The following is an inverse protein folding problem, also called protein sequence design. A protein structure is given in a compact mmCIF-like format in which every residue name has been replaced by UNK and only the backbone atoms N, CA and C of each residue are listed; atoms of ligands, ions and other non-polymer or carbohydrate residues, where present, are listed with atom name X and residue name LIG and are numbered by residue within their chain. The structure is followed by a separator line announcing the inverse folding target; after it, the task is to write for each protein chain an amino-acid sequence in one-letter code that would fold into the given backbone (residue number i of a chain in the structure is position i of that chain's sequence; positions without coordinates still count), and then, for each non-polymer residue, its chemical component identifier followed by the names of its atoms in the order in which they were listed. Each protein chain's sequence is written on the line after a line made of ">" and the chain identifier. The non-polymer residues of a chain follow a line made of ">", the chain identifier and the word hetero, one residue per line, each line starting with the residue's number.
data_IF_086319776136
#
_entry.id   IF_086319776136
#
_cell.length_a   1.000
_cell.length_b   1.000
_cell.length_c   1.000
_cell.angle_alpha   90.00
_cell.angle_beta   90.00
_cell.angle_gamma   90.00
#
_symmetry.space_group_name_H-M   'P 1'
#
loop_
_entity.id
_entity.type
_entity.pdbx_description
1 polymer ?
#
# COMPACT_ATOMS: atom_id res chain seq x y z
N UNK A 1 21.53 13.25 -2.28
CA UNK A 1 21.71 14.85 -2.98
C UNK A 1 21.84 15.21 -4.50
N UNK A 2 23.16 14.85 -4.67
CA UNK A 2 23.42 15.10 -5.77
C UNK A 2 22.87 14.36 -7.14
N UNK A 3 21.91 13.87 -7.45
CA UNK A 3 21.21 12.97 -7.97
C UNK A 3 19.53 13.63 -8.11
N UNK A 4 19.23 13.93 -6.54
CA UNK A 4 18.04 14.67 -6.54
C UNK A 4 17.90 16.35 -7.51
N UNK A 5 19.13 16.88 -6.91
CA UNK A 5 19.66 18.27 -7.61
C UNK A 5 19.34 17.82 -9.17
N UNK A 6 20.01 16.99 -10.11
CA UNK A 6 19.82 16.99 -10.95
C UNK A 6 18.36 17.04 -11.64
N UNK A 7 17.38 16.31 -10.96
CA UNK A 7 16.13 16.34 -11.19
C UNK A 7 15.36 17.71 -10.71
N UNK A 8 15.85 18.46 -9.83
CA UNK A 8 15.36 19.69 -9.76
C UNK A 8 15.40 20.29 -10.77
N UNK A 9 17.05 20.87 -11.29
CA UNK A 9 17.49 21.53 -12.17
C UNK A 9 16.85 21.31 -13.23
N UNK A 10 16.58 19.70 -13.86
CA UNK A 10 15.62 19.43 -15.13
C UNK A 10 14.49 19.59 -14.95
N UNK A 11 13.51 19.65 -14.04
CA UNK A 11 12.54 20.65 -13.66
C UNK A 11 12.27 21.80 -13.56
N UNK A 12 13.22 22.69 -13.25
CA UNK A 12 13.14 24.20 -13.10
C UNK A 12 13.73 24.36 -14.98
N UNK A 13 14.48 23.84 -15.63
CA UNK A 13 14.69 23.86 -16.83
C UNK A 13 14.02 23.96 -17.84
N UNK A 14 13.10 22.43 -17.71
CA UNK A 14 11.45 22.16 -18.44
C UNK A 14 10.02 22.36 -17.60
N UNK A 15 9.65 23.38 -17.36
CA UNK A 15 8.04 23.41 -16.18
C UNK A 15 7.19 23.04 -17.49
N UNK A 16 7.21 22.73 -18.28
CA UNK A 16 5.74 22.45 -19.50
C UNK A 16 6.09 20.77 -19.26
N UNK A 17 6.97 20.66 -19.12
CA UNK A 17 7.64 18.79 -19.21
C UNK A 17 8.47 18.31 -18.15
N UNK A 18 7.75 18.57 -17.05
CA UNK A 18 8.23 17.84 -15.45
C UNK A 18 8.89 16.09 -15.77
N UNK A 19 9.81 16.14 -14.81
CA UNK A 19 10.13 14.56 -14.53
C UNK A 19 9.59 14.21 -13.84
N UNK A 20 9.08 13.12 -13.94
CA UNK A 20 9.07 12.20 -12.27
C UNK A 20 9.52 11.42 -11.98
N UNK A 21 9.80 11.11 -11.26
CA UNK A 21 11.36 10.33 -10.50
C UNK A 21 11.03 9.57 -9.51
N UNK A 22 11.11 8.35 -9.42
CA UNK A 22 10.80 7.00 -8.62
C UNK A 22 12.36 6.99 -8.06
N UNK A 23 12.64 6.24 -6.62
CA UNK A 23 13.29 6.11 -6.01
C UNK A 23 12.98 5.32 -4.89
N UNK A 24 13.68 3.95 -4.60
CA UNK A 24 13.81 3.49 -3.42
C UNK A 24 14.55 4.01 -1.94
N UNK A 25 13.88 3.62 -0.90
CA UNK A 25 14.08 4.53 0.13
C UNK A 25 14.57 3.65 1.17
N UNK A 26 15.49 3.76 1.83
CA UNK A 26 15.87 3.20 3.32
C UNK A 26 14.78 3.86 4.36
N UNK A 27 13.87 2.72 5.28
CA UNK A 27 13.19 3.52 5.97
C UNK A 27 13.62 4.36 6.83
N UNK A 28 14.88 3.87 7.40
CA UNK A 28 15.57 4.41 8.72
C UNK A 28 16.35 5.43 8.38
N UNK A 29 17.02 5.30 7.11
CA UNK A 29 17.79 6.92 6.62
C UNK A 29 17.34 7.79 6.19
N UNK A 30 17.20 8.95 7.22
CA UNK A 30 16.74 10.30 6.10
C UNK A 30 17.46 11.28 6.75
N UNK A 31 18.84 11.66 6.35
CA UNK A 31 19.03 13.02 6.82
C UNK A 31 18.71 14.34 6.59
N UNK A 32 18.76 14.87 7.64
CA UNK A 32 18.33 16.46 7.12
C UNK A 32 18.47 16.97 5.77
N UNK A 33 19.87 17.38 5.28
CA UNK A 33 19.88 17.64 4.05
C UNK A 33 19.17 16.66 3.05
N UNK A 34 19.04 15.69 3.21
CA UNK A 34 17.95 14.71 2.10
C UNK A 34 16.47 15.33 2.13
N UNK A 35 16.33 15.80 3.35
CA UNK A 35 14.65 16.28 4.11
C UNK A 35 14.49 17.51 3.18
N UNK A 36 15.60 18.67 3.39
CA UNK A 36 15.59 20.06 2.98
C UNK A 36 15.59 19.56 0.88
N UNK A 37 16.20 18.63 0.92
CA UNK A 37 15.97 18.59 -0.73
C UNK A 37 15.12 18.06 -1.48
N UNK A 38 14.22 17.26 -0.67
CA UNK A 38 13.08 16.32 -0.72
C UNK A 38 11.80 17.57 -0.95
N UNK A 39 12.00 18.43 0.23
CA UNK A 39 10.82 19.23 0.26
C UNK A 39 10.48 20.22 -1.31
N UNK A 40 11.95 20.38 -1.65
CA UNK A 40 11.70 21.22 -2.87
C UNK A 40 11.28 20.64 -4.36
N UNK A 41 10.64 19.45 -4.05
CA UNK A 41 10.51 18.80 -5.22
C UNK A 41 8.89 19.42 -4.92
N UNK A 42 8.23 19.92 -6.65
CA UNK A 42 6.71 19.93 -6.72
C UNK A 42 6.14 18.51 -6.33
N UNK A 43 4.69 18.96 -6.45
CA UNK A 43 3.62 17.96 -6.18
C UNK A 43 3.80 16.99 -7.42
N UNK A 44 3.28 15.79 -7.67
CA UNK A 44 3.58 14.89 -8.50
C UNK A 44 4.68 14.64 -9.37
N UNK A 45 5.66 15.02 -8.76
CA UNK A 45 7.20 14.94 -9.11
C UNK A 45 8.40 14.07 -8.73
N UNK A 46 8.17 12.88 -7.91
CA UNK A 46 8.58 12.32 -6.66
C UNK A 46 7.80 11.33 -6.11
N UNK A 47 8.14 10.10 -5.70
CA UNK A 47 7.55 9.48 -5.54
C UNK A 47 8.99 7.92 -4.86
N UNK A 48 8.52 7.58 -3.62
CA UNK A 48 9.22 6.88 -2.82
C UNK A 48 8.61 5.37 -2.75
N UNK A 49 9.49 4.47 -2.63
CA UNK A 49 9.30 2.93 -2.37
C UNK A 49 9.91 2.54 -1.27
N UNK A 50 9.35 2.46 0.10
CA UNK A 50 9.77 2.34 1.26
C UNK A 50 9.46 0.98 1.71
N UNK A 51 10.67 -0.16 1.33
CA UNK A 51 10.69 -1.63 2.19
C UNK A 51 10.31 -1.61 3.80
N UNK A 52 9.51 -1.89 4.46
CA UNK A 52 8.94 -1.68 5.78
C UNK A 52 9.29 -3.61 5.97
N UNK A 53 8.69 -4.05 5.16
CA UNK A 53 8.46 -5.73 5.48
C UNK A 53 7.88 -5.86 6.91
N UNK A 54 8.59 -6.20 7.38
CA UNK A 54 7.53 -6.27 8.75
C UNK A 54 7.82 -5.11 9.82
N UNK A 55 7.06 -4.95 10.60
CA UNK A 55 7.21 -3.68 12.11
C UNK A 55 7.80 -5.02 13.45
N UNK A 56 8.14 -6.17 13.30
CA UNK A 56 8.03 -7.02 14.33
C UNK A 56 9.59 -7.07 14.02
N UNK A 57 10.81 -6.80 15.25
CA UNK A 57 12.01 -7.38 15.38
C UNK A 57 12.48 -8.21 15.32
N UNK A 58 11.84 -9.19 16.18
CA UNK A 58 12.59 -10.53 15.96
C UNK A 58 12.06 -11.50 14.38
N UNK A 59 10.67 -11.04 13.43
CA UNK A 59 10.97 -11.68 11.94
C UNK A 59 11.71 -10.80 11.06
N UNK A 60 12.14 -9.40 11.57
CA UNK A 60 13.48 -8.46 10.93
C UNK A 60 14.88 -9.34 11.52
N UNK A 61 15.33 -9.71 12.41
CA UNK A 61 16.24 -10.48 12.17
C UNK A 61 16.50 -11.60 11.93
N UNK A 62 15.35 -12.26 12.06
CA UNK A 62 15.09 -13.78 11.05
C UNK A 62 15.30 -13.34 9.81
N UNK A 63 14.71 -12.49 9.20
CA UNK A 63 14.99 -12.24 7.61
C UNK A 63 16.76 -11.28 7.10
N UNK A 64 17.22 -11.52 8.41
CA UNK A 64 18.55 -10.64 8.54
C UNK A 64 18.03 -8.59 8.07
N UNK A 65 16.73 -8.14 8.17
CA UNK A 65 16.45 -6.96 8.16
C UNK A 65 17.02 -6.34 9.08
N UNK A 66 18.13 -5.06 9.11
CA UNK A 66 18.34 -4.30 10.29
C UNK A 66 17.54 -3.17 9.52
N UNK A 67 16.67 -2.34 10.77
CA UNK A 67 16.06 -1.14 10.62
C UNK A 67 15.67 -0.31 12.25
N UNK A 68 15.70 0.28 12.41
CA UNK A 68 15.21 1.55 13.58
C UNK A 68 13.72 1.49 13.20
N UNK A 69 12.62 0.96 13.76
CA UNK A 69 11.09 1.17 13.86
C UNK A 69 10.34 2.26 13.45
N UNK A 70 11.07 2.95 15.44
CA UNK A 70 10.40 4.10 15.44
C UNK A 70 11.19 5.65 14.21
N UNK A 71 12.68 5.55 14.36
CA UNK A 71 13.32 6.39 12.78
C UNK A 71 12.10 5.97 12.21
N UNK A 72 12.16 4.65 11.33
CA UNK A 72 11.78 4.48 9.92
C UNK A 72 9.95 5.55 10.42
N UNK A 73 9.28 5.65 11.45
CA UNK A 73 7.93 5.61 11.56
C UNK A 73 7.66 7.04 11.31
N UNK A 74 9.28 8.08 12.03
CA UNK A 74 9.42 9.45 12.35
C UNK A 74 9.73 9.70 10.40
N UNK A 75 10.60 9.35 10.05
CA UNK A 75 10.83 9.67 8.68
C UNK A 75 9.52 9.58 7.94
N UNK A 76 8.43 8.38 7.76
CA UNK A 76 7.54 8.44 7.03
C UNK A 76 6.35 10.03 7.49
N UNK A 77 6.37 9.63 8.51
CA UNK A 77 5.52 11.01 8.96
C UNK A 77 5.77 12.28 8.53
N UNK A 78 7.00 12.54 9.02
CA UNK A 78 7.98 13.69 7.89
C UNK A 78 7.80 13.78 6.53
N UNK A 79 7.71 12.52 5.66
CA UNK A 79 7.52 12.89 4.16
C UNK A 79 5.93 13.06 3.80
N UNK A 80 5.11 12.62 4.61
CA UNK A 80 3.74 12.77 4.83
C UNK A 80 3.01 13.83 4.80
N UNK A 81 3.88 14.56 5.75
CA UNK A 81 3.41 15.63 6.26
C UNK A 81 4.44 17.27 6.06
N UNK A 82 5.64 17.13 5.73
CA UNK A 82 6.52 17.90 5.02
C UNK A 82 7.09 17.85 3.46
N UNK A 83 6.35 16.90 2.65
CA UNK A 83 6.76 17.25 1.65
C UNK A 83 5.89 16.68 0.48
N UNK A 84 6.05 17.11 -0.43
CA UNK A 84 5.10 16.44 -1.71
C UNK A 84 5.08 15.34 -2.39
N UNK A 85 6.15 13.78 -2.05
CA UNK A 85 6.21 13.26 -2.09
C UNK A 85 5.32 11.87 -2.32
N UNK A 86 5.10 11.30 -3.48
CA UNK A 86 3.76 10.13 -3.56
C UNK A 86 4.70 8.73 -2.54
N UNK A 87 3.97 7.98 -1.32
CA UNK A 87 4.97 7.07 -0.73
C UNK A 87 3.61 5.70 -0.83
N UNK A 88 5.01 5.02 -1.30
CA UNK A 88 4.43 3.14 -1.50
C UNK A 88 5.35 2.89 -0.27
N UNK A 89 4.69 2.08 0.60
CA UNK A 89 5.20 1.40 1.57
C UNK A 89 4.78 0.32 1.92
N UNK A 90 5.86 -0.79 1.92
CA UNK A 90 5.90 -2.44 2.29
C UNK A 90 5.95 -2.92 2.97
N UNK A 91 4.94 -4.29 2.96
CA UNK A 91 4.74 -4.84 4.42
C UNK A 91 4.36 -5.98 3.52
N UNK A 92 5.04 -7.16 4.00
CA UNK A 92 5.18 -8.55 3.33
C UNK A 92 4.65 -9.71 4.43
N UNK A 93 3.47 -10.20 3.94
CA UNK A 93 2.95 -11.36 4.76
C UNK A 93 3.63 -12.55 4.63
N UNK A 94 3.69 -13.71 5.48
CA UNK A 94 4.48 -15.20 5.18
C UNK A 94 5.77 -15.18 5.79
N UNK A 95 6.35 -14.10 6.33
CA UNK A 95 8.08 -14.25 7.00
C UNK A 95 7.96 -15.36 8.26
N UNK A 96 9.02 -15.66 7.72
CA UNK A 96 9.35 -16.45 9.25
C UNK A 96 8.82 -16.29 10.12
N UNK A 97 8.54 -16.83 11.27
CA UNK A 97 8.22 -16.25 12.81
C UNK A 97 6.91 -15.34 12.37
N UNK A 98 5.84 -14.83 11.61
CA UNK A 98 5.41 -13.82 11.91
C UNK A 98 3.97 -14.50 11.49
N UNK A 99 3.38 -14.40 12.90
CA UNK A 99 1.65 -14.56 12.70
C UNK A 99 0.65 -13.42 12.19
N UNK A 100 -0.64 -14.24 11.68
CA UNK A 100 -1.33 -12.86 11.74
C UNK A 100 -1.63 -11.85 12.15
N UNK A 101 -1.52 -11.84 13.61
CA UNK A 101 -1.57 -11.17 14.82
C UNK A 101 -0.82 -9.43 14.94
N UNK A 102 0.94 -10.95 14.74
CA UNK A 102 2.31 -9.40 14.49
C UNK A 102 1.90 -8.76 13.10
N UNK A 103 1.44 -9.36 12.39
CA UNK A 103 0.96 -8.37 11.13
C UNK A 103 0.32 -7.82 10.71
N UNK A 104 -1.18 -8.43 11.64
CA UNK A 104 -1.99 -6.74 11.86
C UNK A 104 -1.48 -5.66 12.50
N UNK A 105 -1.03 -5.95 13.89
CA UNK A 105 -0.28 -4.79 14.30
C UNK A 105 0.42 -3.67 13.51
N UNK A 106 1.34 -4.80 12.76
CA UNK A 106 2.47 -3.37 11.75
C UNK A 106 1.20 -2.93 10.83
N UNK A 107 0.65 -4.13 10.38
CA UNK A 107 -0.26 -2.91 9.17
C UNK A 107 -0.91 -2.03 9.99
N UNK A 108 -1.35 -1.87 11.12
CA UNK A 108 -2.40 -1.03 11.67
C UNK A 108 -1.51 0.27 11.75
N UNK A 109 -0.28 0.00 12.42
CA UNK A 109 0.73 0.82 13.06
C UNK A 109 1.12 1.82 11.25
N UNK A 110 1.34 1.10 10.32
CA UNK A 110 1.49 1.39 9.38
C UNK A 110 0.34 2.86 8.39
N UNK A 111 -0.97 1.92 8.41
CA UNK A 111 -2.11 2.84 8.51
C UNK A 111 -2.15 3.96 8.85
N UNK A 112 -1.76 4.34 10.15
CA UNK A 112 -1.35 5.35 11.30
C UNK A 112 -0.50 6.20 11.11
N UNK A 113 0.53 5.90 10.02
CA UNK A 113 1.49 6.47 9.29
C UNK A 113 0.87 7.08 8.28
N UNK A 114 -0.29 7.16 8.06
CA UNK A 114 -0.79 7.74 6.63
C UNK A 114 -0.19 7.74 4.98
N UNK A 115 0.96 6.80 4.51
CA UNK A 115 1.15 7.02 3.31
C UNK A 115 0.11 6.61 2.22
N UNK A 116 0.55 7.20 1.07
CA UNK A 116 -0.06 7.20 -0.11
C UNK A 116 -0.81 5.86 -0.26
N UNK A 117 -0.05 5.39 -0.33
CA UNK A 117 -0.34 3.48 -1.19
C UNK A 117 0.74 2.75 0.17
N UNK A 118 -0.11 1.39 0.66
CA UNK A 118 0.35 0.46 1.23
C UNK A 118 0.42 -0.86 0.09
N UNK A 119 1.71 -1.49 -0.10
CA UNK A 119 2.26 -2.40 -0.92
C UNK A 119 1.78 -3.58 0.22
N UNK A 120 0.77 -4.51 -0.03
CA UNK A 120 0.61 -5.69 0.69
C UNK A 120 1.20 -6.58 -0.26
N UNK A 121 2.55 -7.08 -0.01
CA UNK A 121 2.85 -8.29 -0.15
C UNK A 121 2.97 -9.42 0.03
N UNK A 122 2.63 -10.73 -0.73
CA UNK A 122 2.76 -12.09 -0.20
C UNK A 122 4.24 -13.21 -0.39
N UNK A 123 4.73 -12.94 0.63
CA UNK A 123 6.16 -13.87 0.42
C UNK A 123 6.23 -14.53 -0.91
N UNK A 124 7.00 -14.45 -1.39
CA UNK A 124 7.76 -14.81 -2.88
C UNK A 124 9.05 -15.95 -2.50
N UNK A 125 9.40 -17.19 -2.80
CA UNK A 125 10.49 -17.66 -2.88
C UNK A 125 11.51 -17.10 -4.51
N UNK A 126 12.22 -16.49 -4.17
CA UNK A 126 12.89 -16.25 -5.79
C UNK A 126 13.84 -16.86 -5.71
N UNK A 127 14.95 -17.33 -6.75
CA UNK A 127 15.75 -17.99 -6.92
C UNK A 127 17.04 -17.17 -6.37
N UNK A 128 17.89 -18.03 -5.09
CA UNK A 128 19.32 -17.74 -4.67
C UNK A 128 18.79 -16.44 -3.29
N UNK A 129 17.51 -16.50 -2.69
CA UNK A 129 17.13 -15.74 -2.08
C UNK A 129 17.45 -16.00 -0.41
N UNK A 130 18.15 -15.79 0.44
CA UNK A 130 18.45 -15.95 1.62
C UNK A 130 17.67 -16.84 2.57
N UNK A 131 16.24 -16.76 2.02
CA UNK A 131 14.65 -16.89 2.81
C UNK A 131 14.95 -18.37 2.43
N UNK A 132 15.09 -18.76 2.30
CA UNK A 132 15.32 -20.51 1.52
C UNK A 132 15.65 -21.22 3.00
N UNK A 133 16.68 -20.57 3.66
CA UNK A 133 17.21 -21.51 4.90
C UNK A 133 15.81 -21.56 5.88
N UNK A 134 15.00 -20.98 5.89
CA UNK A 134 14.35 -20.74 6.70
C UNK A 134 13.09 -22.25 6.49
N UNK A 135 12.84 -22.76 5.63
CA UNK A 135 11.89 -23.59 4.97
C UNK A 135 12.16 -24.85 5.84
N UNK A 136 13.01 -25.57 6.39
CA UNK A 136 12.92 -26.51 7.62
C UNK A 136 12.42 -25.87 8.83
N UNK A 137 12.74 -24.59 9.32
CA UNK A 137 12.69 -24.95 10.55
C UNK A 137 10.97 -24.40 11.00
N UNK A 138 10.86 -23.55 9.98
CA UNK A 138 9.63 -22.62 9.74
C UNK A 138 8.31 -23.61 9.19
N UNK A 139 9.13 -24.23 8.15
CA UNK A 139 8.02 -25.41 7.42
C UNK A 139 7.19 -24.30 6.14
N UNK A 140 7.64 -23.59 5.64
CA UNK A 140 7.52 -22.82 4.49
C UNK A 140 7.20 -23.57 3.61
N UNK A 141 5.86 -23.74 3.10
CA UNK A 141 4.66 -24.62 1.60
C UNK A 141 4.71 -22.86 0.45
N UNK A 142 5.81 -23.46 -0.23
CA UNK A 142 5.84 -22.19 -1.34
C UNK A 142 4.95 -23.09 -2.78
N UNK A 143 4.22 -22.09 -3.27
CA UNK A 143 3.39 -22.81 -5.04
C UNK A 143 5.15 -23.41 -5.82
N UNK A 144 4.78 -24.74 -6.09
CA UNK A 144 6.07 -25.01 -7.32
C UNK A 144 6.53 -24.59 -8.68
N UNK A 145 5.07 -23.73 -8.50
CA UNK A 145 4.67 -22.55 -10.17
C UNK A 145 5.28 -21.08 -9.61
N UNK A 146 5.87 -20.29 -11.02
CA UNK A 146 5.76 -19.15 -10.91
C UNK A 146 4.38 -18.16 -10.66
N UNK A 147 4.48 -17.24 -9.33
CA UNK A 147 5.17 -16.21 -8.95
C UNK A 147 5.41 -17.19 -8.02
N UNK A 148 5.83 -18.22 -7.70
CA UNK A 148 6.45 -18.71 -5.77
C UNK A 148 6.16 -18.19 -4.58
N UNK A 149 4.55 -17.77 -4.62
CA UNK A 149 4.11 -17.08 -3.43
C UNK A 149 4.21 -18.56 -2.70
N UNK A 150 4.13 -18.10 -1.03
CA UNK A 150 3.93 -19.14 0.12
C UNK A 150 2.55 -19.41 0.14
N UNK A 151 2.39 -20.36 0.65
CA UNK A 151 1.15 -20.97 0.53
C UNK A 151 0.56 -21.08 2.16
N UNK A 152 1.74 -21.52 3.07
CA UNK A 152 1.93 -21.71 4.68
C UNK A 152 2.98 -22.15 5.06
N UNK A 153 3.22 -21.41 6.78
CA UNK A 153 4.13 -22.05 7.61
C UNK A 153 3.11 -22.38 9.19
N UNK A 154 4.51 -22.41 9.31
CA UNK A 154 4.03 -23.02 11.02
C UNK A 154 3.19 -22.11 12.20
N UNK A 155 3.41 -20.90 11.00
CA UNK A 155 2.21 -19.44 12.24
C UNK A 155 1.52 -18.99 11.18
N UNK A 156 1.13 -19.23 9.95
CA UNK A 156 -0.15 -19.04 9.34
C UNK A 156 -0.49 -20.08 8.23
N UNK A 157 -1.17 -20.64 8.64
CA UNK A 157 -1.82 -22.08 7.64
C UNK A 157 -2.48 -21.57 6.15
N UNK A 158 -2.48 -22.48 5.54
CA UNK A 158 -2.79 -22.32 4.20
C UNK A 158 -4.44 -21.57 4.07
N UNK A 159 -5.68 -21.76 4.85
CA UNK A 159 -6.98 -21.04 4.94
C UNK A 159 -6.34 -20.04 5.21
N UNK A 160 -5.72 -19.28 6.34
CA UNK A 160 -5.40 -18.17 6.77
C UNK A 160 -4.77 -17.25 5.81
N UNK A 161 -3.37 -17.86 4.93
CA UNK A 161 -2.80 -17.61 4.39
C UNK A 161 -3.64 -16.96 2.93
N UNK A 162 -4.70 -17.76 2.54
CA UNK A 162 -5.61 -17.39 1.40
C UNK A 162 -6.67 -16.25 2.03
N UNK A 163 -6.73 -15.81 3.43
CA UNK A 163 -7.49 -14.65 3.33
C UNK A 163 -6.55 -13.42 3.05
N UNK A 164 -5.27 -13.51 3.94
CA UNK A 164 -4.02 -12.33 3.23
C UNK A 164 -4.11 -12.42 1.64
N UNK A 165 -3.81 -13.56 0.86
CA UNK A 165 -4.16 -13.05 -0.44
C UNK A 165 -5.40 -12.04 -1.04
N UNK A 166 -6.37 -12.49 -0.67
CA UNK A 166 -7.33 -11.74 -0.96
C UNK A 166 -7.62 -10.27 -0.04
N UNK A 167 -7.05 -10.38 0.79
CA UNK A 167 -6.64 -8.95 1.60
C UNK A 167 -5.93 -7.90 0.65
N UNK A 168 -4.82 -8.79 0.28
CA UNK A 168 -3.81 -8.03 -0.60
C UNK A 168 -4.74 -7.43 -1.75
N UNK A 169 -5.33 -8.37 -2.28
CA UNK A 169 -5.98 -7.76 -3.46
C UNK A 169 -7.10 -6.88 -3.47
N UNK A 170 -7.78 -6.71 -2.50
CA UNK A 170 -9.40 -5.54 -2.50
C UNK A 170 -8.35 -4.90 -1.54
N UNK A 171 -7.53 -4.64 -0.86
CA UNK A 171 -6.63 -3.52 -0.53
C UNK A 171 -6.18 -2.48 -1.60
N UNK A 172 -5.50 -3.60 -2.72
CA UNK A 172 -5.66 -2.44 -4.03
C UNK A 172 -6.52 -2.17 -4.88
N UNK A 173 -7.56 -3.11 -4.77
CA UNK A 173 -8.88 -2.28 -5.35
C UNK A 173 -9.74 -1.18 -4.80
N UNK A 174 -9.66 -1.39 -3.55
CA UNK A 174 -10.37 -0.29 -2.88
C UNK A 174 -9.59 0.79 -2.08
N UNK A 175 -8.77 0.29 -1.63
CA UNK A 175 -7.39 1.32 -0.89
C UNK A 175 -6.53 2.57 -1.65
N UNK A 176 -5.82 1.59 -1.84
CA UNK A 176 -4.59 1.81 -3.36
C UNK A 176 -5.24 2.80 -4.57
N UNK A 177 -6.34 2.27 -4.62
CA UNK A 177 -6.67 2.66 -6.00
C UNK A 177 -7.05 4.15 -6.16
N UNK A 178 -7.73 5.20 -5.24
CA UNK A 178 -7.80 6.23 -4.65
C UNK A 178 -9.19 6.61 -5.15
N UNK A 179 -10.30 5.60 -5.52
CA UNK A 179 -11.38 5.65 -6.26
C UNK A 179 -12.47 5.58 -4.79
N UNK A 180 -11.95 5.51 -3.59
CA UNK A 180 -13.13 5.08 -2.25
C UNK A 180 -12.04 6.26 -0.83
N UNK A 181 -11.52 6.95 -1.01
CA UNK A 181 -10.33 8.04 -0.58
C UNK A 181 -11.01 8.32 1.30
N UNK A 182 -12.10 8.72 0.77
CA UNK A 182 -13.34 9.01 1.73
C UNK A 182 -13.77 7.71 2.82
N UNK A 183 -14.58 7.01 2.00
CA UNK A 183 -14.90 5.54 2.31
C UNK A 183 -13.89 5.00 3.09
N UNK A 184 -13.10 4.54 2.46
CA UNK A 184 -11.76 3.87 3.10
C UNK A 184 -11.01 4.04 4.29
N UNK A 185 -11.29 5.53 4.73
CA UNK A 185 -11.36 5.90 6.25
C UNK A 185 -12.37 5.57 7.22
N UNK A 186 -13.83 5.62 6.93
CA UNK A 186 -15.37 5.08 7.81
C UNK A 186 -14.72 3.47 7.68
N UNK A 187 -14.37 2.92 6.32
CA UNK A 187 -14.53 1.50 7.10
C UNK A 187 -13.27 0.96 7.68
N UNK A 188 -11.84 1.63 7.94
CA UNK A 188 -10.88 0.75 8.52
C UNK A 188 -11.31 1.34 9.90
N UNK A 189 -11.76 2.39 10.63
CA UNK A 189 -12.40 2.68 11.68
C UNK A 189 -10.83 2.94 13.03
N UNK A 190 -10.84 2.47 14.31
CA UNK A 190 -10.10 1.69 14.86
C UNK A 190 -8.99 0.61 14.83
N UNK A 191 -10.04 -0.49 14.70
CA UNK A 191 -8.88 -1.87 13.99
C UNK A 191 -8.62 -1.72 12.06
N UNK A 192 -7.93 -0.99 11.57
CA UNK A 192 -7.66 -1.04 10.22
C UNK A 192 -7.73 -2.36 9.81
N UNK A 193 -6.77 -3.54 9.96
CA UNK A 193 -7.13 -4.24 9.50
C UNK A 193 -7.98 -5.65 9.70
N UNK A 194 -8.45 -5.58 11.25
CA UNK A 194 -9.83 -6.52 11.15
C UNK A 194 -10.96 -6.03 10.95
N UNK A 195 -10.74 -4.86 10.21
CA UNK A 195 -12.41 -4.31 9.75
C UNK A 195 -12.21 -4.24 7.64
N UNK A 196 -10.65 -4.40 7.64
CA UNK A 196 -10.93 -4.56 6.10
C UNK A 196 -10.43 -6.09 5.82
N UNK A 197 -10.09 -7.17 6.88
CA UNK A 197 -10.76 -8.56 6.95
C UNK A 197 -11.52 -8.84 6.36
N UNK A 198 -12.89 -8.30 7.67
CA UNK A 198 -13.67 -8.63 7.66
C UNK A 198 -14.75 -8.25 6.45
N UNK A 199 -14.30 -6.78 5.71
CA UNK A 199 -15.15 -6.53 4.51
C UNK A 199 -14.10 -7.90 3.14
N UNK A 200 -12.86 -7.85 3.48
CA UNK A 200 -12.43 -9.06 2.46
C UNK A 200 -12.95 -10.63 2.40
N UNK A 201 -13.18 -10.69 3.71
CA UNK A 201 -13.80 -11.64 3.56
C UNK A 201 -15.79 -11.87 2.58
N UNK A 202 -16.11 -10.87 3.58
CA UNK A 202 -17.75 -10.44 2.84
C UNK A 202 -17.61 -10.26 1.67
N UNK A 203 -16.78 -9.74 0.80
CA UNK A 203 -16.89 -9.23 -0.85
C UNK A 203 -16.68 -10.76 -1.47
N UNK A 204 -15.57 -11.36 -0.78
CA UNK A 204 -15.31 -12.95 -1.39
C UNK A 204 -16.60 -13.82 -1.66
N UNK A 205 -17.34 -13.77 -0.65
CA UNK A 205 -18.83 -14.61 -0.19
C UNK A 205 -20.14 -13.92 -1.40
N UNK A 206 -19.88 -12.89 -1.65
CA UNK A 206 -20.79 -12.26 -2.78
C UNK A 206 -20.22 -12.01 -4.53
N UNK A 207 -18.95 -12.71 -4.38
CA UNK A 207 -18.10 -12.17 -5.75
C UNK A 207 -17.39 -13.74 -6.27
N UNK A 208 -17.10 -14.28 -5.46
CA UNK A 208 -15.82 -15.84 -5.66
C UNK A 208 -14.88 -15.18 -6.54
N UNK A 209 -14.61 -14.13 -6.35
CA UNK A 209 -13.78 -13.27 -7.61
C UNK A 209 -12.88 -12.09 -6.60
N UNK A 210 -11.77 -12.38 -7.05
CA UNK A 210 -10.59 -11.06 -6.38
C UNK A 210 -10.19 -10.12 -7.31
N UNK A 211 -10.81 -10.58 -8.31
CA UNK A 211 -9.85 -9.32 -9.93
C UNK A 211 -11.43 -9.50 -10.82
N UNK A 212 -11.06 -8.30 -11.74
CA UNK A 212 -12.01 -8.17 -12.52
C UNK A 212 -13.40 -8.26 -12.54
N UNK A 213 -13.52 -7.17 -11.15
CA UNK A 213 -14.64 -6.64 -10.41
C UNK A 213 -14.88 -5.68 -11.32
N UNK A 214 -15.54 -4.95 -12.11
CA UNK A 214 -16.21 -3.96 -12.63
C UNK A 214 -16.62 -2.68 -11.59
N UNK A 215 -15.91 -1.53 -11.58
CA UNK A 215 -16.05 -0.24 -10.71
C UNK A 215 -16.97 0.02 -10.27
N UNK A 216 -18.33 -0.26 -11.03
CA UNK A 216 -19.48 0.12 -10.70
C UNK A 216 -20.00 -0.70 -9.57
N UNK A 217 -19.81 -1.88 -9.87
CA UNK A 217 -20.26 -3.03 -9.32
C UNK A 217 -19.18 -3.18 -7.95
N UNK A 218 -18.32 -2.74 -7.62
CA UNK A 218 -17.42 -2.85 -6.44
C UNK A 218 -17.72 -1.63 -5.71
N UNK A 219 -18.64 -0.53 -6.27
CA UNK A 219 -18.94 0.50 -5.59
C UNK A 219 -20.24 0.48 -5.06
N UNK A 220 -21.39 -0.49 -5.72
CA UNK A 220 -22.03 -0.61 -5.01
C UNK A 220 -21.78 -2.21 -3.98
N UNK A 221 -20.93 -2.85 -4.09
CA UNK A 221 -20.58 -4.03 -3.04
C UNK A 221 -19.97 -2.97 -1.80
N UNK A 222 -19.79 -2.05 -1.74
CA UNK A 222 -18.33 -1.13 -0.61
C UNK A 222 -19.61 -0.56 -0.28
N UNK A 223 -20.60 -0.04 -0.56
CA UNK A 223 -21.65 1.01 -0.11
C UNK A 223 -22.87 -0.38 0.77
N UNK A 224 -23.33 -1.49 0.14
CA UNK A 224 -23.72 -2.74 0.69
C UNK A 224 -23.09 -3.01 2.10
N UNK A 225 -21.21 -2.97 2.05
CA UNK A 225 -20.89 -3.29 3.27
C UNK A 225 -21.29 -2.37 4.17
N UNK A 226 -21.51 -1.28 3.85
CA UNK A 226 -21.52 0.09 5.01
C UNK A 226 -22.51 -0.26 5.60
N UNK A 227 -23.75 -1.00 4.45
CA UNK A 227 -25.06 -1.26 5.24
C UNK A 227 -24.86 -2.01 6.45
N UNK A 228 -24.56 -3.28 5.94
CA UNK A 228 -23.95 -4.85 7.36
C UNK A 228 -23.14 -4.39 8.40
N UNK A 229 -22.56 -2.91 8.25
CA UNK A 229 -21.61 -2.67 9.22
C UNK A 229 -22.60 -1.53 9.86
N UNK A 230 -24.33 -1.44 9.75
CA UNK A 230 -25.22 -0.59 10.27
C UNK A 230 -25.42 1.09 9.96
N UNK A 231 -24.90 0.97 8.66
CA UNK A 231 -24.85 2.77 8.04
C UNK A 231 -26.10 2.72 7.05
N UNK A 232 -26.59 3.74 7.45
CA UNK A 232 -28.17 3.46 6.16
C UNK A 232 -28.07 3.69 4.81
N UNK A 233 -29.02 3.20 4.26
CA UNK A 233 -28.59 3.38 2.84
C UNK A 233 -28.51 4.28 1.68
N UNK A 234 -28.82 5.67 2.58
CA UNK A 234 -28.97 6.94 1.99
C UNK A 234 -27.09 7.10 2.65
N UNK A 235 -26.63 7.40 3.58
CA UNK A 235 -25.27 7.80 3.85
C UNK A 235 -24.11 7.07 3.12
N UNK A 236 -24.84 5.67 3.24
CA UNK A 236 -23.67 4.70 2.09
C UNK A 236 -23.63 5.31 1.00
N UNK A 237 -24.69 5.64 0.50
CA UNK A 237 -24.77 6.15 -1.06
C UNK A 237 -24.19 7.11 -0.97
N UNK A 238 -24.15 8.17 -0.67
CA UNK A 238 -23.39 9.48 -0.14
C UNK A 238 -22.26 9.62 -0.13
N UNK A 239 -21.83 8.77 0.98
CA UNK A 239 -20.42 8.30 0.88
C UNK A 239 -19.65 7.82 -0.09
N UNK A 240 -19.99 7.12 -0.46
CA UNK A 240 -19.42 6.39 -1.97
C UNK A 240 -19.26 7.15 -2.99
N UNK A 241 -20.37 8.29 -3.02
CA UNK A 241 -20.45 9.06 -4.21
C UNK A 241 -19.64 10.61 -3.70
N UNK A 242 -19.51 10.54 -2.88
CA UNK A 242 -18.63 11.45 -2.60
C UNK A 242 -16.66 11.37 -2.79
N UNK A 243 -16.77 10.50 -2.99
CA UNK A 243 -15.31 10.06 -3.98
C UNK A 243 -15.06 10.10 -4.96
N UNK A 244 -16.31 9.92 -5.99
CA UNK A 244 -16.43 10.68 -7.07
C UNK A 244 -16.82 11.89 -7.14
N UNK A 245 -17.85 12.22 -6.15
CA UNK A 245 -17.88 14.36 -6.45
C UNK A 245 -16.21 14.64 -5.94
N UNK A 246 -15.97 14.18 -4.67
CA UNK A 246 -14.42 15.02 -4.93
C UNK A 246 -13.21 15.41 -6.13
N UNK A 247 -13.42 15.02 -7.17
CA UNK A 247 -12.53 15.02 -7.78
C UNK A 247 -13.73 15.95 -9.34
N UNK A 248 -14.32 16.10 -8.89
CA UNK A 248 -15.77 17.30 -10.07
C UNK A 248 -16.37 18.18 -8.80
N UNK A 249 -15.48 19.22 -8.95
CA UNK A 249 -15.45 20.58 -8.53
C UNK A 249 -14.97 21.07 -7.09
N UNK A 250 -13.79 21.34 -6.72
CA UNK A 250 -13.38 22.19 -5.79
C UNK A 250 -12.65 23.33 -7.13
N UNK A 251 -13.30 24.69 -7.19
CA UNK A 251 -12.86 25.78 -8.17
C UNK A 251 -11.55 26.50 -6.91
N UNK A 252 -10.33 25.24 -7.56
CA UNK A 252 -9.31 26.00 -7.80
C UNK A 252 -9.21 26.12 -9.39
N UNK A 253 -8.64 27.32 -10.39
CA UNK A 253 -8.85 27.27 -11.23
C UNK A 253 -8.89 26.33 -12.64
N UNK A 254 -10.03 26.39 -13.12
CA UNK A 254 -10.01 25.87 -14.69
C UNK A 254 -9.10 25.97 -15.53
N UNK A 255 -7.90 25.26 -15.07
CA UNK A 255 -7.01 24.60 -16.37
C UNK A 255 -7.46 23.66 -16.64
N UNK A 256 -7.24 23.16 -17.77
CA UNK A 256 -8.02 22.17 -18.68
C UNK A 256 -6.53 21.05 -18.18
N UNK A 257 -6.88 19.54 -18.07
CA UNK A 257 -6.10 18.68 -17.89
C UNK A 257 -4.51 18.36 -18.48
N UNK A 258 -3.67 19.13 -18.52
CA UNK A 258 -2.47 19.41 -19.41
C UNK A 258 -2.11 18.62 -18.24
N UNK A 259 -1.72 17.86 -17.83
CA UNK A 259 -0.83 16.38 -17.57
C UNK A 259 -1.49 15.32 -17.64
N UNK A 260 -1.25 14.60 -18.91
CA UNK A 260 -1.73 13.15 -19.11
C UNK A 260 -0.51 12.48 -18.24
N UNK A 261 -0.44 12.26 -16.95
CA UNK A 261 0.04 11.24 -15.92
C UNK A 261 0.68 9.88 -17.43
N UNK A 262 1.60 9.59 -17.40
CA UNK A 262 2.21 9.25 -18.79
C UNK A 262 1.12 7.91 -18.55
N UNK A 263 0.25 7.07 -18.94
CA UNK A 263 0.05 5.45 -19.41
C UNK A 263 0.57 4.90 -19.06
N UNK A 264 1.95 4.56 -18.32
CA UNK A 264 2.82 3.67 -18.63
C UNK A 264 2.95 3.36 -17.23
N UNK A 265 2.11 3.21 -16.30
CA UNK A 265 2.26 1.78 -15.39
C UNK A 265 0.54 1.30 -15.11
N UNK A 266 -0.39 1.17 -16.03
CA UNK A 266 -1.28 0.43 -15.58
C UNK A 266 -1.30 -0.92 -16.35
N UNK A 267 0.34 -1.60 -16.75
CA UNK A 267 0.77 -2.75 -17.25
C UNK A 267 1.60 -3.92 -15.99
N UNK A 268 1.62 -3.04 -14.98
CA UNK A 268 2.56 -4.20 -14.12
C UNK A 268 1.42 -4.61 -12.96
N UNK A 269 0.11 -4.53 -13.14
CA UNK A 269 -0.93 -4.97 -12.35
C UNK A 269 -1.92 -6.24 -13.18
N UNK A 270 -1.26 -6.36 -15.02
CA UNK A 270 -1.64 -7.90 -14.88
C UNK A 270 -1.02 -8.69 -15.54
N UNK A 271 -0.09 -9.20 -14.98
CA UNK A 271 0.10 -10.45 -14.90
C UNK A 271 0.64 -11.64 -13.55
#
# INVERSE_FOLDING_TARGET
>A
LKIMQFFLDKIEANPDDPVYAHFELVPDHLPEALKETIAKFPPGALQFEIGIQSFNPEVQTLVSRRQDNDKAADNIRWLTTQSHAHLHVDLIAGLPGEDVASFARGFDHLVSLKPHEIQFGILKRLRGTPIIRHTPEFGMVYDPYAPYTILANKDVDFPAMQRLVRFARYWDLVANSGRFANTIERMLGDSPFENFMAFSDWIYTKTDATHRIALEKLAKLVAEWLQVQGMSRLDATELVASDYAGRVDSPAEKQAPTVVAPVRQARHLAA
#
